data_IF_770327110965
#
_entry.id   IF_770327110965
#
_cell.length_a   1.000
_cell.length_b   1.000
_cell.length_c   1.000
_cell.angle_alpha   90.00
_cell.angle_beta   90.00
_cell.angle_gamma   90.00
#
_symmetry.space_group_name_H-M   'P 1'
#
loop_
_entity.id
_entity.type
_entity.pdbx_description
1 polymer ?
#
# COMPACT_ATOMS: atom_id res chain seq x y z
N UNK A 1 17.69 9.12 -13.35
CA UNK A 1 16.21 9.16 -12.41
C UNK A 1 15.48 10.00 -13.55
N UNK A 2 14.24 9.32 -13.47
CA UNK A 2 12.91 10.17 -14.35
C UNK A 2 12.92 11.33 -13.98
N UNK A 3 12.27 12.23 -14.92
CA UNK A 3 11.82 13.77 -14.08
C UNK A 3 10.41 13.71 -14.20
N UNK A 4 9.23 12.33 -14.27
CA UNK A 4 7.95 12.12 -14.16
C UNK A 4 7.49 12.14 -12.55
N UNK A 5 6.89 13.63 -12.30
CA UNK A 5 6.18 13.81 -11.50
C UNK A 5 4.65 13.26 -11.37
N UNK A 6 3.94 12.99 -12.20
CA UNK A 6 2.59 12.09 -12.60
C UNK A 6 2.65 11.47 -13.66
N UNK A 7 2.44 10.51 -13.73
CA UNK A 7 1.82 9.52 -14.53
C UNK A 7 0.73 10.26 -15.59
N UNK A 8 0.28 9.89 -17.01
CA UNK A 8 -0.55 10.57 -17.71
C UNK A 8 -1.77 10.17 -17.35
N UNK A 9 -3.33 10.82 -17.67
CA UNK A 9 -4.73 9.84 -16.96
C UNK A 9 -4.56 8.65 -18.04
N UNK A 10 -3.99 8.82 -19.40
CA UNK A 10 -4.59 7.55 -20.25
C UNK A 10 -4.07 6.37 -20.01
N UNK A 11 -2.77 6.56 -19.08
CA UNK A 11 -2.16 5.47 -18.12
C UNK A 11 -3.40 4.16 -17.94
N UNK A 12 -4.37 4.74 -17.21
CA UNK A 12 -5.77 4.40 -16.60
C UNK A 12 -6.84 3.53 -17.44
N UNK A 13 -6.26 3.89 -18.92
CA UNK A 13 -7.14 4.04 -20.23
C UNK A 13 -6.52 2.39 -20.86
N UNK A 14 -5.38 1.67 -20.46
CA UNK A 14 -4.81 0.42 -20.58
C UNK A 14 -4.99 -0.85 -19.98
N UNK A 15 -6.59 -0.94 -20.25
CA UNK A 15 -7.33 -1.90 -19.22
C UNK A 15 -6.77 -3.81 -19.56
N UNK A 16 -5.77 -3.47 -20.49
CA UNK A 16 -5.19 -5.18 -20.76
C UNK A 16 -3.55 -4.76 -20.44
N UNK A 17 -3.14 -4.09 -19.68
CA UNK A 17 -1.85 -3.76 -18.93
C UNK A 17 -2.02 -4.65 -17.49
N UNK A 18 -1.35 -5.27 -17.90
CA UNK A 18 -0.49 -6.54 -16.49
C UNK A 18 0.56 -6.65 -15.76
N UNK A 19 1.68 -5.44 -16.41
CA UNK A 19 2.56 -5.14 -16.05
C UNK A 19 2.73 -3.50 -15.85
N UNK A 20 3.19 -2.73 -14.77
CA UNK A 20 3.74 -1.69 -14.80
C UNK A 20 4.98 -1.33 -13.80
N UNK A 21 6.23 -1.25 -14.02
CA UNK A 21 7.18 -0.52 -13.60
C UNK A 21 7.35 0.31 -13.41
N UNK A 22 7.52 1.16 -12.20
CA UNK A 22 8.03 2.63 -12.05
C UNK A 22 8.95 2.62 -11.24
N UNK A 23 9.86 1.41 -11.21
CA UNK A 23 11.15 1.22 -10.11
C UNK A 23 11.79 2.67 -10.24
N UNK A 24 12.59 3.30 -9.03
CA UNK A 24 13.18 4.45 -8.67
C UNK A 24 12.95 5.78 -9.35
N UNK A 25 11.74 5.77 -10.03
CA UNK A 25 10.97 6.91 -10.23
C UNK A 25 10.89 8.12 -9.45
N UNK A 26 12.13 8.04 -8.62
CA UNK A 26 12.18 9.05 -7.39
C UNK A 26 11.15 10.25 -6.89
N UNK A 27 10.99 10.76 -8.09
CA UNK A 27 9.89 12.47 -8.54
C UNK A 27 8.59 11.93 -8.53
N UNK A 28 8.09 10.67 -8.52
CA UNK A 28 6.98 10.48 -9.08
C UNK A 28 6.28 10.96 -7.60
N UNK A 29 5.19 11.71 -7.63
CA UNK A 29 4.36 11.81 -6.66
C UNK A 29 2.77 11.28 -6.77
N UNK A 30 1.93 11.92 -8.06
CA UNK A 30 1.11 10.83 -7.98
C UNK A 30 0.79 9.71 -8.98
N UNK A 31 0.31 8.72 -8.73
CA UNK A 31 -0.35 7.91 -9.94
C UNK A 31 -1.97 8.00 -10.74
N UNK A 32 -2.19 8.33 -11.56
CA UNK A 32 -3.26 8.34 -12.32
C UNK A 32 -4.41 8.03 -11.26
N UNK A 33 -6.04 8.81 -10.88
CA UNK A 33 -6.87 8.69 -10.11
C UNK A 33 -7.56 7.57 -9.92
N UNK A 34 -7.59 6.70 -11.54
CA UNK A 34 -8.30 5.89 -12.08
C UNK A 34 -7.45 4.61 -12.06
N UNK A 35 -6.73 4.61 -11.69
CA UNK A 35 -5.53 2.97 -11.50
C UNK A 35 -6.55 1.93 -11.54
N UNK A 36 -7.88 2.31 -10.47
CA UNK A 36 -8.43 0.63 -9.99
C UNK A 36 -9.21 0.34 -11.76
N UNK A 37 -9.20 1.22 -12.61
CA UNK A 37 -9.60 0.64 -14.00
C UNK A 37 -8.95 -0.24 -14.81
N UNK A 38 -7.13 -0.52 -13.97
CA UNK A 38 -6.70 -1.27 -14.78
C UNK A 38 -6.86 -2.86 -14.07
N UNK A 39 -8.23 -3.47 -14.24
CA UNK A 39 -8.50 -4.84 -13.80
C UNK A 39 -7.59 -6.18 -14.11
N UNK A 40 -6.96 -6.09 -15.23
CA UNK A 40 -6.21 -6.92 -15.44
C UNK A 40 -4.78 -7.03 -14.77
N UNK A 41 -4.87 -6.10 -13.90
CA UNK A 41 -3.02 -5.34 -13.72
C UNK A 41 -2.82 -6.68 -12.31
N UNK A 42 -1.44 -7.19 -12.78
CA UNK A 42 -1.03 -7.93 -11.96
C UNK A 42 0.03 -7.85 -11.00
N UNK A 43 0.69 -7.26 -11.65
CA UNK A 43 2.18 -6.20 -10.83
C UNK A 43 2.43 -4.77 -11.12
N UNK A 44 2.12 -4.15 -9.78
CA UNK A 44 2.56 -3.06 -9.61
C UNK A 44 4.00 -2.61 -8.82
N UNK A 45 5.35 -2.22 -9.43
CA UNK A 45 6.08 -2.10 -8.80
C UNK A 45 6.67 -0.46 -8.60
N UNK A 46 6.62 0.10 -7.28
CA UNK A 46 6.96 1.64 -7.11
C UNK A 46 8.33 1.35 -6.16
N UNK A 47 8.85 0.44 -5.97
CA UNK A 47 9.99 0.59 -5.54
C UNK A 47 10.88 1.76 -5.64
N UNK A 48 11.69 2.46 -5.07
CA UNK A 48 11.83 3.76 -4.81
C UNK A 48 11.62 4.97 -5.68
N UNK A 49 10.07 4.91 -5.60
CA UNK A 49 9.23 6.20 -5.95
C UNK A 49 9.30 6.61 -4.70
N UNK A 50 10.03 7.30 -4.11
CA UNK A 50 10.26 8.36 -2.77
C UNK A 50 9.39 9.35 -2.53
N UNK A 51 9.04 10.31 -3.34
CA UNK A 51 8.02 11.00 -3.41
C UNK A 51 6.44 10.79 -3.70
N UNK A 52 5.87 9.26 -3.69
CA UNK A 52 5.02 9.03 -3.87
C UNK A 52 3.93 9.00 -2.99
N UNK A 53 3.13 10.62 -2.76
CA UNK A 53 2.56 10.49 -1.66
C UNK A 53 1.23 9.49 -1.02
N UNK A 54 0.74 8.94 -1.96
CA UNK A 54 -0.49 8.02 -1.52
C UNK A 54 -1.06 7.04 -2.84
N UNK A 55 -1.70 5.94 -2.61
CA UNK A 55 -2.05 4.96 -3.63
C UNK A 55 -3.71 6.08 -3.88
N UNK A 56 -4.08 6.05 -5.29
CA UNK A 56 -5.15 6.30 -5.83
C UNK A 56 -6.14 5.41 -5.17
N UNK A 57 -7.87 6.17 -5.27
CA UNK A 57 -8.50 5.36 -5.09
C UNK A 57 -8.21 4.07 -5.70
N UNK A 58 -9.53 3.18 -5.99
CA UNK A 58 -10.12 2.19 -5.94
C UNK A 58 -8.89 1.04 -6.06
N UNK A 59 -8.13 1.29 -5.73
CA UNK A 59 -7.25 -0.19 -5.63
C UNK A 59 -7.41 -1.23 -5.28
N UNK A 60 -8.85 -1.70 -4.34
CA UNK A 60 -9.23 -2.82 -4.25
C UNK A 60 -10.05 -3.13 -5.67
N UNK A 61 -10.36 -2.81 -6.59
CA UNK A 61 -10.32 -3.17 -7.73
C UNK A 61 -9.43 -4.09 -8.69
N UNK A 62 -8.49 -4.18 -8.22
CA UNK A 62 -7.66 -4.62 -9.34
C UNK A 62 -7.52 -6.22 -8.34
N UNK A 63 -7.75 -6.92 -8.56
CA UNK A 63 -8.36 -7.86 -7.61
C UNK A 63 -7.53 -8.94 -8.18
N UNK A 64 -6.81 -8.89 -9.70
CA UNK A 64 -5.84 -9.88 -10.21
C UNK A 64 -4.70 -9.35 -9.69
N UNK A 65 -4.45 -8.52 -9.13
CA UNK A 65 -3.37 -8.15 -8.51
C UNK A 65 -2.36 -8.83 -7.43
N UNK A 66 -1.44 -9.08 -8.00
CA UNK A 66 -0.49 -10.34 -7.37
C UNK A 66 1.00 -9.73 -6.52
N UNK A 67 1.39 -8.69 -7.09
CA UNK A 67 2.66 -8.35 -6.46
C UNK A 67 2.40 -6.39 -6.56
N UNK A 68 2.47 -5.75 -5.17
CA UNK A 68 2.60 -4.71 -4.84
C UNK A 68 2.95 -4.20 -4.10
N UNK A 69 4.90 -3.94 -4.56
CA UNK A 69 6.07 -3.38 -3.70
C UNK A 69 5.57 -2.35 -2.52
N UNK A 70 4.74 -1.45 -2.59
CA UNK A 70 4.05 -0.56 -1.65
C UNK A 70 2.94 -0.25 -1.80
N UNK A 71 2.04 -0.12 -0.76
CA UNK A 71 0.72 0.16 -0.52
C UNK A 71 0.56 1.55 0.98
N UNK A 72 0.82 2.90 0.08
CA UNK A 72 0.66 4.05 1.01
C UNK A 72 -0.92 4.48 0.89
N UNK A 73 -1.20 4.32 2.24
CA UNK A 73 -2.03 4.63 2.91
C UNK A 73 -3.09 5.58 2.71
N UNK A 74 -3.57 6.82 2.16
CA UNK A 74 -4.07 7.88 2.03
C UNK A 74 -4.87 8.27 2.72
N UNK A 75 -5.32 10.00 3.13
CA UNK A 75 -5.97 10.24 3.85
C UNK A 75 -7.48 11.00 2.84
N UNK A 76 -8.22 10.31 2.69
CA UNK A 76 -9.33 10.73 2.14
C UNK A 76 -9.45 10.61 0.32
N UNK A 77 -8.48 11.03 0.10
CA UNK A 77 -7.84 11.78 -1.10
C UNK A 77 -7.34 10.07 -2.26
N UNK A 78 -6.31 9.68 -1.27
CA UNK A 78 -6.49 8.27 -1.98
C UNK A 78 -7.28 7.18 -0.70
N UNK A 79 -6.64 5.70 -1.66
CA UNK A 79 -7.29 4.46 -0.67
C UNK A 79 -6.72 4.12 0.44
N UNK A 80 -7.77 3.99 1.51
CA UNK A 80 -7.52 3.78 2.85
C UNK A 80 -7.36 2.35 3.25
N UNK A 81 -6.53 1.72 3.99
CA UNK A 81 -5.76 0.29 3.79
C UNK A 81 -6.83 -0.63 3.52
N UNK A 82 -8.45 -0.52 3.93
CA UNK A 82 -9.29 -1.56 3.99
C UNK A 82 -9.40 -1.87 2.25
N UNK A 83 -9.15 -1.49 1.18
CA UNK A 83 -8.99 -1.91 0.14
C UNK A 83 -8.14 -2.96 -0.14
N UNK A 84 -7.15 -3.18 0.41
CA UNK A 84 -6.46 -4.14 0.23
C UNK A 84 -7.13 -5.55 0.90
N UNK A 85 -8.38 -5.60 1.53
CA UNK A 85 -9.03 -6.66 1.84
C UNK A 85 -9.77 -8.03 0.29
N UNK A 86 -9.59 -6.71 -0.72
CA UNK A 86 -10.23 -6.87 -2.38
C UNK A 86 -9.33 -7.63 -2.84
N UNK A 87 -7.79 -7.75 -2.12
CA UNK A 87 -6.34 -8.15 -3.25
C UNK A 87 -5.96 -9.31 -2.97
N UNK A 88 -6.88 -10.37 -2.80
CA UNK A 88 -6.65 -11.63 -2.18
C UNK A 88 -4.89 -12.29 -2.44
N UNK A 89 -5.13 -12.34 -4.12
CA UNK A 89 -3.77 -12.42 -4.57
C UNK A 89 -2.57 -12.35 -4.81
N UNK A 90 -2.08 -11.42 -3.65
CA UNK A 90 -1.10 -10.59 -3.16
C UNK A 90 -0.12 -11.88 -2.64
N UNK A 91 1.21 -11.53 -2.89
CA UNK A 91 2.20 -12.75 -2.73
C UNK A 91 3.58 -12.19 -2.64
N UNK A 92 4.78 -12.93 -1.59
CA UNK A 92 5.88 -12.44 -2.24
C UNK A 92 6.03 -11.12 -1.07
N UNK A 93 6.72 -10.52 -1.56
CA UNK A 93 6.95 -8.82 -0.21
C UNK A 93 6.22 -7.80 -0.93
N UNK A 94 5.19 -7.14 0.61
CA UNK A 94 4.64 -5.91 0.27
C UNK A 94 5.19 -5.02 1.06
N UNK A 95 5.48 -3.65 0.92
CA UNK A 95 5.33 -2.64 2.29
C UNK A 95 4.14 -1.55 2.51
N UNK A 96 3.64 -1.37 3.81
CA UNK A 96 2.44 -0.67 3.70
C UNK A 96 2.75 0.54 5.03
N UNK A 97 2.88 1.46 4.02
CA UNK A 97 3.50 2.85 4.79
C UNK A 97 2.38 3.82 4.76
N UNK A 98 2.73 4.75 5.17
CA UNK A 98 1.94 6.03 6.26
C UNK A 98 1.24 5.21 6.93
N UNK A 99 1.17 4.46 7.75
CA UNK A 99 0.15 3.37 8.68
C UNK A 99 -0.81 4.65 9.53
N UNK A 100 0.58 6.28 9.97
CA UNK A 100 -0.52 7.17 11.12
C UNK A 100 -1.54 7.36 10.13
N UNK A 101 -2.03 7.25 8.86
CA UNK A 101 -2.94 7.98 8.63
C UNK A 101 -4.56 6.52 8.90
N UNK A 102 -3.93 6.39 9.18
CA UNK A 102 -5.33 4.98 9.75
C UNK A 102 -5.72 5.50 10.26
N UNK A 103 -7.52 6.19 9.99
CA UNK A 103 -8.17 7.30 10.92
C UNK A 103 -8.82 6.40 12.59
N UNK A 104 -9.30 5.16 11.48
CA UNK A 104 -10.29 4.06 12.36
C UNK A 104 -9.14 2.57 12.51
N UNK A 105 -9.16 2.28 13.60
CA UNK A 105 -8.30 1.26 13.84
C UNK A 105 -8.49 0.26 13.80
N UNK A 106 -9.93 0.17 13.36
CA UNK A 106 -11.08 -1.00 12.98
C UNK A 106 -10.56 -1.33 11.40
N UNK A 107 -10.46 -0.42 10.58
CA UNK A 107 -9.63 -1.08 9.15
C UNK A 107 -8.35 -1.44 9.11
N UNK A 108 -7.42 -1.41 10.02
CA UNK A 108 -6.28 -2.51 9.81
C UNK A 108 -7.02 -3.74 10.13
N UNK A 109 -7.92 -4.36 10.54
CA UNK A 109 -8.64 -5.66 10.59
C UNK A 109 -9.10 -5.93 9.44
N UNK A 110 -9.65 -4.99 8.67
CA UNK A 110 -10.37 -5.14 7.06
C UNK A 110 -9.12 -5.27 6.25
N UNK A 111 -8.10 -4.56 6.27
CA UNK A 111 -7.02 -5.18 5.35
C UNK A 111 -7.13 -6.31 5.37
N UNK A 112 -7.65 -7.87 6.06
CA UNK A 112 -7.53 -8.90 5.70
C UNK A 112 -5.81 -9.45 5.22
N UNK A 113 -5.01 -9.03 5.88
CA UNK A 113 -3.36 -9.63 6.23
C UNK A 113 -3.78 -11.25 6.41
N UNK A 114 -4.39 -11.70 7.25
CA UNK A 114 -4.32 -13.42 7.82
C UNK A 114 -4.72 -13.91 6.75
N UNK A 115 -5.66 -13.76 5.63
CA UNK A 115 -5.68 -14.46 4.63
C UNK A 115 -5.33 -14.49 3.31
N UNK A 116 -3.94 -13.35 3.23
CA UNK A 116 -2.93 -13.50 2.40
C UNK A 116 -1.73 -14.36 2.46
N UNK A 117 -1.94 -15.75 2.50
CA UNK A 117 -1.22 -16.48 2.42
C UNK A 117 0.16 -16.76 1.39
N UNK A 118 -0.26 -15.86 0.63
CA UNK A 118 1.44 -15.99 -0.08
C UNK A 118 1.87 -14.64 0.01
N UNK A 119 1.72 -14.32 0.97
CA UNK A 119 2.78 -12.97 1.39
C UNK A 119 3.87 -14.00 2.04
N UNK A 120 5.01 -13.56 2.17
CA UNK A 120 6.39 -13.83 2.46
C UNK A 120 7.00 -12.90 3.50
N UNK A 121 6.70 -11.46 2.87
CA UNK A 121 7.50 -10.57 3.67
C UNK A 121 6.80 -9.46 3.76
N UNK A 122 6.68 -8.63 4.89
CA UNK A 122 5.69 -7.79 5.44
C UNK A 122 6.55 -6.54 5.96
N UNK A 123 6.41 -5.48 5.14
CA UNK A 123 7.23 -4.02 5.77
C UNK A 123 5.99 -3.50 6.18
N UNK A 124 6.08 -2.90 7.78
CA UNK A 124 5.18 -1.84 8.40
C UNK A 124 5.67 -0.45 8.40
N UNK A 125 5.33 0.46 8.22
CA UNK A 125 5.70 2.01 7.97
C UNK A 125 5.38 3.27 8.27
N UNK A 126 5.49 3.39 9.54
CA UNK A 126 5.11 4.93 10.29
C UNK A 126 6.13 5.92 9.36
N UNK A 127 5.26 7.02 9.28
CA UNK A 127 6.07 8.57 9.04
C UNK A 127 7.15 9.00 10.41
N UNK A 128 7.07 8.28 11.28
CA UNK A 128 7.71 8.93 12.68
C UNK A 128 7.58 10.37 13.41
N UNK A 129 8.41 10.42 14.46
CA UNK A 129 8.10 11.64 15.26
C UNK A 129 7.66 12.68 15.17
N UNK A 130 7.70 13.20 14.03
CA UNK A 130 7.20 14.67 13.12
C UNK A 130 5.60 14.57 12.80
N UNK A 131 4.91 14.01 12.92
CA UNK A 131 3.19 13.85 12.40
C UNK A 131 2.78 13.50 13.69
N UNK A 132 3.37 13.15 14.95
CA UNK A 132 2.61 12.12 15.75
C UNK A 132 1.33 13.00 16.68
N UNK A 133 0.28 13.18 15.75
CA UNK A 133 -0.98 13.49 16.41
C UNK A 133 -1.50 12.32 16.67
N UNK A 134 -1.33 10.74 15.93
CA UNK A 134 -2.01 9.70 16.48
C UNK A 134 -1.65 9.02 17.37
N UNK A 135 -2.92 9.49 18.94
CA UNK A 135 -2.20 8.23 19.81
C UNK A 135 -3.34 7.43 19.26
N UNK A 136 -3.07 6.16 17.86
CA UNK A 136 -4.22 4.82 17.45
C UNK A 136 -2.89 3.78 17.10
N UNK A 137 -1.55 4.34 17.29
CA UNK A 137 -0.70 3.56 16.53
C UNK A 137 -0.66 2.01 16.88
N UNK A 138 -0.47 2.04 18.17
CA UNK A 138 -0.51 0.88 18.80
C UNK A 138 -1.85 -0.22 18.48
N UNK A 139 -3.26 0.60 18.26
CA UNK A 139 -4.15 -0.20 17.71
C UNK A 139 -4.17 -0.47 16.96
N UNK A 140 -3.68 0.33 15.61
CA UNK A 140 -3.52 -0.25 14.29
C UNK A 140 -2.62 -1.50 14.22
N UNK A 141 -1.12 -1.53 14.55
CA UNK A 141 -0.55 -2.58 14.42
C UNK A 141 -1.02 -3.59 15.18
N UNK A 142 -1.92 -3.96 16.45
CA UNK A 142 -2.56 -5.18 16.87
C UNK A 142 -3.96 -5.53 16.38
N UNK A 143 -4.36 -4.77 15.41
CA UNK A 143 -5.50 -5.14 14.63
C UNK A 143 -5.00 -5.73 12.86
N UNK A 144 -3.52 -5.61 12.61
CA UNK A 144 -3.31 -5.88 11.25
C UNK A 144 -3.26 -7.66 11.23
N UNK A 145 -2.87 -7.85 12.24
CA UNK A 145 -3.02 -9.62 12.07
C UNK A 145 -2.53 -9.71 10.99
N UNK A 146 -0.68 -10.33 10.82
CA UNK A 146 -0.26 -10.51 9.59
C UNK A 146 -0.72 -12.42 9.81
N UNK A 147 -0.74 -13.11 8.43
CA UNK A 147 -0.82 -14.39 8.45
C UNK A 147 0.68 -15.27 9.07
N UNK A 148 0.44 -16.22 10.05
CA UNK A 148 1.77 -16.79 10.44
C UNK A 148 2.38 -17.91 9.57
N UNK A 149 2.25 -17.43 8.01
CA UNK A 149 3.38 -18.10 7.31
C UNK A 149 4.33 -16.92 6.53
N UNK A 150 4.06 -16.16 7.24
CA UNK A 150 5.21 -14.88 6.93
C UNK A 150 6.80 -15.28 7.38
N UNK A 151 7.91 -14.84 6.79
CA UNK A 151 8.94 -15.16 6.95
C UNK A 151 9.73 -14.24 7.37
N UNK A 152 9.25 -12.22 7.22
CA UNK A 152 9.59 -11.78 7.53
C UNK A 152 9.10 -10.36 8.09
N UNK A 153 8.88 -9.98 8.73
CA UNK A 153 7.80 -9.09 9.58
C UNK A 153 9.13 -7.59 10.26
N UNK A 154 9.25 -6.29 9.41
CA UNK A 154 9.59 -5.37 10.07
C UNK A 154 8.81 -4.14 9.86
N UNK A 155 9.34 -3.83 11.54
CA UNK A 155 8.24 -2.33 11.78
C UNK A 155 9.28 -1.12 11.73
N UNK A 156 9.14 -0.31 11.14
CA UNK A 156 9.65 1.17 10.87
C UNK A 156 8.90 2.11 11.38
N UNK A 157 9.72 3.48 12.21
CA UNK A 157 9.10 4.85 12.64
C UNK A 157 7.37 4.18 13.63
N UNK A 158 7.24 3.02 14.28
CA UNK A 158 6.43 2.90 15.27
C UNK A 158 6.41 3.87 16.33
N UNK A 159 5.83 4.45 16.31
CA UNK A 159 6.09 5.43 17.51
C UNK A 159 5.20 4.69 19.22
N UNK A 160 4.57 3.96 18.97
CA UNK A 160 3.64 3.08 19.75
C UNK A 160 4.40 2.51 21.12
N UNK A 161 4.09 2.44 22.58
CA UNK A 161 4.41 2.04 23.39
C UNK A 161 4.58 0.87 24.08
N UNK A 162 3.86 0.03 23.17
CA UNK A 162 3.97 -1.20 23.59
C UNK A 162 3.90 -2.15 22.22
N UNK A 163 4.17 -3.60 22.97
CA UNK A 163 4.65 -4.68 21.92
C UNK A 163 4.02 -5.70 22.51
#
# INVERSE_FOLDING_TARGET
STHIRRLPESVATLYNLQVMLLKEFKNLQKLPPKMGNLINLRHLDTTGALKLEEMPLQMGELTQLQTLSNFIVGTGSGSSIRELRNLPNLRGTISISKLENVIDPRDATKANLIEKRGLKELILEWGGVFDSTSRNDTNVLDLLQPHLRLEILEIKGYTGTRF
#
